data_IF_178929314164
#
_entry.id   IF_178929314164
#
_cell.length_a   1.000
_cell.length_b   1.000
_cell.length_c   1.000
_cell.angle_alpha   90.00
_cell.angle_beta   90.00
_cell.angle_gamma   90.00
#
_symmetry.space_group_name_H-M   'P 1'
#
loop_
_entity.id
_entity.type
_entity.pdbx_description
1 polymer ?
#
# COMPACT_ATOMS: atom_id res chain seq x y z
N UNK A 1 34.01 9.66 15.31
CA UNK A 1 34.53 10.04 14.22
C UNK A 1 33.96 9.80 13.04
N UNK A 2 33.88 11.13 12.57
CA UNK A 2 32.50 11.29 11.55
C UNK A 2 33.38 10.76 10.49
N UNK A 3 32.32 10.15 9.44
CA UNK A 3 33.12 9.88 8.11
C UNK A 3 32.18 10.83 6.68
N UNK A 4 33.32 11.12 5.89
CA UNK A 4 32.85 12.39 4.63
C UNK A 4 33.23 11.70 3.17
N UNK A 5 32.95 12.08 2.37
CA UNK A 5 32.45 12.14 1.29
C UNK A 5 33.79 13.28 0.94
N UNK A 6 34.73 12.51 -0.03
CA UNK A 6 35.66 13.87 -1.02
C UNK A 6 35.14 13.87 -2.50
N UNK A 7 35.93 14.92 -2.84
CA UNK A 7 35.60 15.04 -4.09
C UNK A 7 37.26 15.97 -4.81
N UNK A 8 38.16 15.34 -5.06
CA UNK A 8 39.18 16.11 -6.26
C UNK A 8 39.21 16.33 -7.73
N UNK A 9 39.57 17.77 -7.91
CA UNK A 9 39.78 18.20 -9.27
C UNK A 9 40.64 17.22 -10.43
N UNK A 10 40.97 16.47 -9.32
CA UNK A 10 41.66 15.35 -10.87
C UNK A 10 40.62 14.18 -11.01
N UNK A 11 39.40 14.63 -10.44
CA UNK A 11 38.63 13.12 -10.94
C UNK A 11 38.36 12.38 -9.68
N UNK A 12 39.28 12.34 -8.55
CA UNK A 12 39.09 10.61 -7.35
C UNK A 12 38.12 11.48 -6.69
N UNK A 13 36.95 10.92 -5.95
CA UNK A 13 36.04 10.64 -4.86
C UNK A 13 36.82 9.33 -3.72
N UNK A 14 36.67 9.84 -2.78
CA UNK A 14 37.07 8.96 -1.47
C UNK A 14 36.35 9.04 -0.42
N UNK A 15 36.25 8.01 0.61
CA UNK A 15 35.82 8.22 1.81
C UNK A 15 36.93 8.42 3.03
N UNK A 16 36.82 9.81 3.96
CA UNK A 16 37.96 9.92 4.91
C UNK A 16 37.07 9.64 6.32
N UNK A 17 37.90 8.90 7.52
CA UNK A 17 37.08 9.46 8.83
C UNK A 17 38.17 10.48 9.14
N UNK A 18 37.58 11.31 9.75
CA UNK A 18 38.32 12.57 10.32
C UNK A 18 37.68 12.87 11.73
N UNK A 19 38.40 13.90 12.67
CA UNK A 19 38.54 13.65 14.03
C UNK A 19 37.49 14.48 14.81
N UNK A 20 37.12 15.51 13.59
CA UNK A 20 35.65 16.73 13.96
C UNK A 20 35.28 17.09 12.42
N UNK A 21 34.08 17.35 12.49
CA UNK A 21 33.53 18.36 11.72
C UNK A 21 34.33 19.67 11.29
N UNK A 22 34.90 20.25 11.91
CA UNK A 22 36.03 21.40 11.56
C UNK A 22 37.22 20.91 11.61
N UNK A 23 37.70 19.60 11.00
CA UNK A 23 38.60 19.89 10.82
C UNK A 23 38.78 20.07 8.78
N UNK A 24 40.02 20.25 8.50
CA UNK A 24 40.61 21.33 7.26
C UNK A 24 39.82 19.81 6.22
N UNK A 25 39.92 20.24 5.15
CA UNK A 25 40.05 19.48 3.98
C UNK A 25 41.10 18.71 4.18
N UNK A 26 40.98 17.47 2.96
CA UNK A 26 41.69 16.57 3.07
C UNK A 26 42.81 16.34 1.90
N UNK A 27 43.38 16.06 1.76
CA UNK A 27 44.54 15.78 1.13
C UNK A 27 44.04 14.82 0.09
N UNK A 28 44.18 14.79 -1.48
CA UNK A 28 43.48 13.79 -2.24
C UNK A 28 44.31 12.54 -2.48
N UNK A 29 44.39 11.15 -1.93
CA UNK A 29 44.82 10.02 -1.98
C UNK A 29 45.97 9.94 -3.23
N UNK A 30 45.26 10.17 -4.18
CA UNK A 30 45.63 9.67 -5.46
C UNK A 30 46.48 10.97 -6.36
N UNK A 31 46.33 11.93 -5.80
CA UNK A 31 47.18 13.22 -6.37
C UNK A 31 47.76 14.36 -5.71
N UNK A 32 47.37 14.16 -3.99
CA UNK A 32 48.04 14.83 -2.96
C UNK A 32 47.74 15.96 -3.20
N UNK A 33 46.88 16.77 -3.97
CA UNK A 33 46.68 17.90 -4.38
C UNK A 33 44.91 17.39 -3.23
N UNK A 34 44.38 19.32 -2.73
CA UNK A 34 43.11 19.27 -2.19
C UNK A 34 42.26 19.10 -2.71
N UNK A 35 40.93 18.32 -1.18
CA UNK A 35 40.00 17.58 -2.44
C UNK A 35 39.08 18.93 -1.30
N UNK A 36 37.41 18.74 -1.70
CA UNK A 36 36.53 19.29 -1.53
C UNK A 36 35.75 18.47 -0.52
N UNK A 37 34.96 18.41 0.50
CA UNK A 37 34.62 18.01 1.50
C UNK A 37 33.24 18.14 0.36
N UNK A 38 32.35 16.95 0.33
CA UNK A 38 30.90 16.52 -0.32
C UNK A 38 30.03 17.00 0.98
N UNK A 39 28.56 17.02 0.64
CA UNK A 39 27.41 16.95 1.30
C UNK A 39 26.99 15.33 1.34
N UNK A 40 26.78 14.91 2.37
CA UNK A 40 26.39 13.87 2.24
C UNK A 40 25.17 13.46 1.61
N UNK A 41 25.13 12.07 0.79
CA UNK A 41 24.09 12.21 -0.50
C UNK A 41 22.86 11.76 0.50
N UNK A 42 22.01 12.31 0.36
CA UNK A 42 20.37 11.43 0.88
C UNK A 42 19.99 10.21 -0.11
N UNK A 43 20.11 8.94 1.58
CA UNK A 43 19.95 8.17 1.32
C UNK A 43 18.30 7.71 1.15
N UNK A 44 17.58 7.72 0.25
CA UNK A 44 16.09 7.41 0.31
C UNK A 44 15.73 6.04 0.96
N UNK A 45 15.94 5.96 2.26
CA UNK A 45 15.55 4.63 3.11
C UNK A 45 14.22 4.09 2.88
N UNK A 46 13.83 3.13 2.28
CA UNK A 46 12.23 2.76 2.18
C UNK A 46 11.49 2.98 0.83
N UNK A 47 10.56 1.93 0.07
CA UNK A 47 10.11 2.59 -0.92
C UNK A 47 8.69 3.20 -0.24
N UNK A 48 7.56 3.79 -1.01
CA UNK A 48 6.55 3.72 -0.85
C UNK A 48 5.68 2.72 -1.07
N UNK A 49 5.01 2.05 0.05
CA UNK A 49 4.25 0.89 0.23
C UNK A 49 2.63 1.32 0.94
N UNK A 50 1.64 0.52 0.11
CA UNK A 50 0.05 0.35 1.04
C UNK A 50 0.27 0.59 2.31
N UNK A 51 -0.05 0.69 3.36
CA UNK A 51 -0.48 0.68 4.77
C UNK A 51 -1.16 -0.85 4.48
N UNK A 52 -0.75 -1.66 5.62
CA UNK A 52 -1.48 -3.16 5.49
C UNK A 52 -2.89 -2.94 5.16
N UNK A 53 -3.50 -4.10 4.51
CA UNK A 53 -4.94 -4.43 4.50
C UNK A 53 -5.22 -5.12 5.42
N UNK A 54 -6.82 -5.14 5.81
CA UNK A 54 -7.63 -6.13 6.40
C UNK A 54 -7.60 -7.31 6.24
N UNK A 55 -7.19 -8.37 5.18
CA UNK A 55 -6.68 -9.31 5.30
C UNK A 55 -4.99 -9.73 5.53
N UNK A 56 -4.48 -8.79 6.23
CA UNK A 56 -3.41 -8.59 7.14
C UNK A 56 -3.74 -8.72 8.23
N UNK A 57 -4.75 -8.12 8.63
CA UNK A 57 -5.15 -8.06 10.31
C UNK A 57 -5.61 -8.99 10.92
N UNK A 58 -5.04 -9.25 12.40
CA UNK A 58 -5.44 -10.56 13.19
C UNK A 58 -7.00 -11.00 13.38
N UNK A 59 -6.98 -11.78 13.49
CA UNK A 59 -8.48 -12.42 13.27
C UNK A 59 -8.75 -13.20 14.57
N UNK A 60 -7.38 -13.56 15.26
CA UNK A 60 -7.93 -14.39 16.61
C UNK A 60 -7.36 -13.04 17.70
N UNK A 61 -8.30 -13.75 18.75
CA UNK A 61 -7.71 -12.98 20.34
C UNK A 61 -6.11 -13.22 20.24
N UNK A 62 -5.59 -14.12 20.49
CA UNK A 62 -3.98 -13.77 20.13
C UNK A 62 -3.12 -13.25 19.69
N UNK A 63 -3.75 -13.17 18.29
CA UNK A 63 -3.35 -12.44 17.18
C UNK A 63 -3.51 -10.95 17.24
N UNK A 64 -4.46 -10.18 18.29
CA UNK A 64 -4.55 -9.21 18.97
C UNK A 64 -3.40 -8.44 19.75
N UNK A 65 -2.71 -9.93 20.07
CA UNK A 65 -2.11 -9.75 21.39
C UNK A 65 -2.79 -9.59 23.03
N UNK A 66 -4.05 -10.18 22.77
CA UNK A 66 -4.95 -10.61 23.86
C UNK A 66 -5.96 -9.32 24.10
N UNK A 67 -6.04 -8.61 23.07
CA UNK A 67 -6.92 -7.49 23.04
C UNK A 67 -5.83 -6.31 23.95
N UNK A 68 -4.95 -6.07 23.78
CA UNK A 68 -4.19 -5.11 23.81
C UNK A 68 -4.58 -3.75 22.66
N UNK A 69 -4.95 -3.09 23.83
CA UNK A 69 -5.52 -1.60 23.35
C UNK A 69 -4.49 -0.59 22.40
N UNK A 70 -3.16 -0.58 22.68
CA UNK A 70 -2.69 0.21 21.90
C UNK A 70 -2.24 -0.51 20.76
N UNK A 71 -1.94 -2.23 20.24
CA UNK A 71 -2.17 -2.79 19.15
C UNK A 71 -3.69 -2.84 18.76
N UNK A 72 -4.59 -3.04 19.25
CA UNK A 72 -5.60 -2.91 18.25
C UNK A 72 -5.82 -1.54 17.65
N UNK A 73 -5.68 -0.16 18.70
CA UNK A 73 -5.76 0.99 18.48
C UNK A 73 -4.93 1.28 17.03
N UNK A 74 -3.45 0.78 16.83
CA UNK A 74 -2.60 1.01 15.86
C UNK A 74 -3.00 0.51 14.51
N UNK A 75 -3.48 -0.93 15.03
CA UNK A 75 -4.54 -1.47 13.75
C UNK A 75 -5.55 -0.99 13.12
N UNK A 76 -6.60 -0.77 13.98
CA UNK A 76 -7.50 0.76 13.42
C UNK A 76 -7.37 1.94 12.77
N UNK A 77 -6.10 2.57 13.10
CA UNK A 77 -5.93 3.93 12.47
C UNK A 77 -4.63 3.31 10.82
N UNK A 78 -4.50 2.04 11.04
CA UNK A 78 -3.74 1.31 9.98
C UNK A 78 -4.91 1.04 8.63
N UNK A 79 -5.73 0.54 9.04
CA UNK A 79 -6.95 0.36 8.30
C UNK A 79 -7.46 1.34 7.93
N UNK A 80 -7.75 2.43 8.74
CA UNK A 80 -8.39 3.74 8.39
C UNK A 80 -7.91 4.57 7.42
N UNK A 81 -6.35 4.87 7.37
CA UNK A 81 -5.11 5.08 6.48
C UNK A 81 -5.67 4.28 4.90
N UNK A 82 -5.51 3.00 4.96
CA UNK A 82 -5.61 1.82 4.10
C UNK A 82 -6.87 2.50 3.31
N UNK A 83 -8.29 2.76 3.72
CA UNK A 83 -9.30 2.84 3.34
C UNK A 83 -9.06 4.52 2.42
N UNK A 84 -8.86 5.41 3.25
CA UNK A 84 -8.56 6.48 2.40
C UNK A 84 -7.30 7.03 1.28
N UNK A 85 -6.82 5.73 1.33
CA UNK A 85 -5.94 5.64 0.62
C UNK A 85 -7.50 4.81 -1.02
N UNK A 86 -7.77 3.84 -0.15
CA UNK A 86 -8.78 3.26 -1.75
C UNK A 86 -9.40 4.25 -2.15
N UNK A 87 -10.09 5.21 -1.23
CA UNK A 87 -10.74 6.34 -2.01
C UNK A 87 -10.29 7.16 -3.20
N UNK A 88 -8.83 7.42 -2.59
CA UNK A 88 -8.39 8.47 -3.67
C UNK A 88 -7.72 7.60 -4.87
N UNK A 89 -7.67 6.34 -4.36
CA UNK A 89 -6.80 5.44 -5.95
C UNK A 89 -7.92 4.23 -5.62
N UNK A 90 -8.94 4.13 -6.79
CA UNK A 90 -9.53 3.11 -6.79
C UNK A 90 -8.93 1.53 -7.12
N UNK A 91 -7.74 1.78 -7.99
CA UNK A 91 -7.79 -0.07 -8.29
C UNK A 91 -7.03 -0.33 -6.91
N UNK A 92 -6.69 0.38 -6.22
CA UNK A 92 -6.32 0.08 -4.50
C UNK A 92 -7.43 -0.55 -3.93
N UNK A 93 -8.98 -0.15 -3.74
CA UNK A 93 -9.97 -1.13 -3.42
C UNK A 93 -10.12 -2.20 -3.54
N UNK A 94 -10.45 -2.74 -2.58
CA UNK A 94 -10.53 -4.22 -2.56
C UNK A 94 -11.85 -4.83 -2.30
N UNK A 95 -13.28 -5.31 -3.83
CA UNK A 95 -14.41 -5.48 -3.70
C UNK A 95 -14.84 -6.06 -2.38
N UNK A 96 -15.21 -6.47 -1.70
CA UNK A 96 -15.56 -6.87 -0.20
C UNK A 96 -17.20 -7.62 -0.49
N UNK A 97 -18.15 -6.96 -2.03
CA UNK A 97 -19.76 -6.99 -1.82
C UNK A 97 -19.74 -8.45 -1.40
N UNK A 98 -20.73 -9.01 -0.43
CA UNK A 98 -21.59 -10.30 -0.16
C UNK A 98 -22.13 -10.98 -1.22
N UNK A 99 -21.48 -11.85 -1.44
CA UNK A 99 -21.91 -12.53 -2.78
C UNK A 99 -22.95 -13.54 -2.50
N UNK A 100 -24.24 -13.35 -3.13
CA UNK A 100 -25.43 -14.47 -3.46
C UNK A 100 -25.38 -15.58 -4.43
N UNK A 101 -25.17 -15.44 -5.36
CA UNK A 101 -24.99 -16.30 -6.71
C UNK A 101 -23.74 -16.47 -7.30
N UNK A 102 -22.71 -17.33 -7.52
CA UNK A 102 -21.25 -16.98 -8.44
C UNK A 102 -21.08 -17.71 -9.50
N UNK A 103 -22.32 -18.92 -9.53
CA UNK A 103 -22.61 -20.01 -10.33
C UNK A 103 -23.31 -19.66 -12.13
N UNK A 104 -23.01 -20.48 -12.76
CA UNK A 104 -23.80 -20.61 -13.92
C UNK A 104 -23.45 -18.85 -15.19
N UNK A 105 -24.90 -18.25 -15.00
CA UNK A 105 -25.16 -16.79 -15.67
C UNK A 105 -24.96 -16.00 -14.42
N UNK A 106 -23.45 -16.46 -13.15
CA UNK A 106 -23.33 -15.20 -12.34
C UNK A 106 -21.78 -15.59 -12.58
N UNK A 107 -21.62 -16.39 -13.49
CA UNK A 107 -19.73 -16.90 -13.05
C UNK A 107 -18.80 -15.71 -13.53
N UNK A 108 -19.48 -14.94 -14.52
CA UNK A 108 -18.18 -13.86 -15.10
C UNK A 108 -18.55 -12.39 -14.14
N UNK A 109 -19.60 -12.54 -13.55
CA UNK A 109 -19.60 -11.31 -12.72
C UNK A 109 -20.24 -11.59 -11.64
N UNK A 110 -20.43 -12.14 -10.73
CA UNK A 110 -21.03 -12.51 -9.41
C UNK A 110 -22.10 -11.81 -9.22
N UNK A 111 -23.81 -11.69 -8.54
CA UNK A 111 -24.51 -12.04 -7.98
C UNK A 111 -24.40 -11.36 -6.56
N UNK A 112 -24.49 -10.00 -6.19
CA UNK A 112 -24.11 -8.97 -4.74
C UNK A 112 -25.29 -9.59 -4.23
N UNK A 113 -25.46 -9.84 -2.45
CA UNK A 113 -26.70 -9.70 -2.20
C UNK A 113 -26.91 -7.96 -1.81
N UNK A 114 -26.58 -7.03 -2.22
CA UNK A 114 -26.55 -5.73 -2.31
C UNK A 114 -27.73 -5.73 -3.50
N UNK A 115 -27.38 -5.68 -4.34
CA UNK A 115 -27.46 -6.03 -6.06
C UNK A 115 -28.90 -6.64 -5.84
N UNK A 116 -28.89 -7.36 -5.30
CA UNK A 116 -30.43 -8.89 -4.98
C UNK A 116 -31.34 -7.96 -3.89
N UNK A 117 -30.85 -7.37 -2.88
CA UNK A 117 -32.10 -7.00 -2.25
C UNK A 117 -32.53 -5.31 -2.79
N UNK A 118 -31.28 -4.91 -3.65
CA UNK A 118 -32.20 -3.73 -4.70
C UNK A 118 -33.21 -3.96 -5.55
N UNK A 119 -32.72 -5.37 -6.25
CA UNK A 119 -34.15 -5.69 -6.96
C UNK A 119 -35.04 -6.40 -6.35
N UNK A 120 -35.09 -6.71 -5.43
CA UNK A 120 -36.18 -7.43 -4.75
C UNK A 120 -36.93 -6.24 -3.66
N UNK A 121 -36.37 -5.27 -3.59
CA UNK A 121 -36.99 -4.29 -2.69
C UNK A 121 -37.99 -3.96 -2.97
N UNK A 122 -39.09 -4.06 -4.45
CA UNK A 122 -40.39 -3.41 -4.65
C UNK A 122 -41.08 -5.11 -4.53
N UNK A 123 -40.80 -5.84 -5.12
CA UNK A 123 -41.58 -7.51 -5.07
C UNK A 123 -41.08 -8.22 -3.40
N UNK A 124 -40.30 -7.76 -2.44
CA UNK A 124 -40.09 -8.78 -1.55
C UNK A 124 -39.42 -9.82 -1.63
N UNK A 125 -39.70 -10.51 -2.84
CA UNK A 125 -39.53 -12.08 -3.52
C UNK A 125 -37.81 -12.03 -3.72
N UNK A 126 -36.65 -12.51 -2.98
CA UNK A 126 -35.34 -12.97 -3.41
C UNK A 126 -35.49 -13.53 -4.64
N UNK A 127 -36.22 -14.67 -5.13
CA UNK A 127 -36.34 -15.53 -6.30
C UNK A 127 -36.44 -15.03 -7.41
N UNK A 128 -37.13 -14.09 -7.67
CA UNK A 128 -37.74 -12.53 -8.45
C UNK A 128 -37.00 -11.94 -9.03
N UNK A 129 -36.31 -11.32 -7.75
CA UNK A 129 -34.56 -10.38 -8.33
C UNK A 129 -33.87 -11.28 -8.83
N UNK A 130 -33.73 -12.47 -8.13
CA UNK A 130 -32.21 -13.44 -8.96
C UNK A 130 -32.63 -13.71 -9.98
N UNK A 131 -33.91 -13.67 -10.53
CA UNK A 131 -34.23 -14.13 -11.83
C UNK A 131 -34.36 -13.23 -12.78
N UNK A 132 -34.69 -11.84 -12.62
CA UNK A 132 -34.28 -10.43 -12.90
C UNK A 132 -32.91 -10.43 -13.35
N UNK A 133 -32.19 -10.44 -12.39
CA UNK A 133 -30.49 -10.05 -12.09
C UNK A 133 -30.04 -11.43 -13.77
N UNK A 134 -30.93 -12.76 -13.65
CA UNK A 134 -30.53 -13.67 -14.45
C UNK A 134 -30.41 -13.03 -15.81
N UNK A 135 -31.81 -13.18 -15.85
CA UNK A 135 -32.19 -12.51 -17.27
C UNK A 135 -31.27 -11.15 -17.96
N UNK A 136 -31.08 -10.04 -17.02
CA UNK A 136 -30.25 -9.02 -17.10
C UNK A 136 -28.77 -9.84 -18.33
N UNK A 137 -28.41 -10.35 -17.32
CA UNK A 137 -27.19 -10.99 -17.96
C UNK A 137 -26.87 -12.04 -19.43
N UNK A 138 -28.00 -12.66 -19.51
CA UNK A 138 -28.29 -13.32 -20.58
C UNK A 138 -28.57 -12.84 -21.74
N UNK A 139 -29.15 -11.16 -21.77
CA UNK A 139 -29.40 -10.68 -23.09
C UNK A 139 -28.20 -10.46 -23.60
N UNK A 140 -27.58 -10.57 -24.94
CA UNK A 140 -27.21 -9.91 -25.50
C UNK A 140 -26.75 -8.65 -25.58
N UNK A 141 -25.71 -7.89 -25.19
CA UNK A 141 -25.39 -6.85 -25.35
C UNK A 141 -25.42 -6.18 -26.63
N UNK A 142 -26.73 -5.45 -26.48
CA UNK A 142 -27.14 -4.58 -27.74
C UNK A 142 -26.07 -3.63 -28.29
N UNK A 143 -24.70 -3.88 -29.03
CA UNK A 143 -24.16 -3.21 -29.72
C UNK A 143 -24.68 -2.11 -30.54
#
# INVERSE_FOLDING_TARGET
MPLFDYRCDCGARFEKLVRSWRDADQACPACGRDSHRLPGRVALTGGARPPAGPDQAPTSWEGTGRGDREYVAAWRRTLDRRERLAEKYPELSTKRDAIAAHEGVFEKAPLTYKELAQRSASSGDANQGAAEAGQARKAPSRI
#
